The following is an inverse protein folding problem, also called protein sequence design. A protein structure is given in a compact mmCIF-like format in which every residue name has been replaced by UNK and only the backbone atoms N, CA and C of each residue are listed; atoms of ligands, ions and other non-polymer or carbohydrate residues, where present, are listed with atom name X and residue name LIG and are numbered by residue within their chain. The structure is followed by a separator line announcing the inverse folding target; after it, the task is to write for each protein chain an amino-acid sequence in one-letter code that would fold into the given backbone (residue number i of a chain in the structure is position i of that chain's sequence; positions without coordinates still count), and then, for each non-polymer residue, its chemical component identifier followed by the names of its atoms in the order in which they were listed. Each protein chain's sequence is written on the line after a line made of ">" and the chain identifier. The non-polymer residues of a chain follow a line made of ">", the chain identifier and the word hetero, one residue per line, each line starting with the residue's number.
data_IF_029964131312
#
_entry.id   IF_029964131312
#
_cell.length_a   1.000
_cell.length_b   1.000
_cell.length_c   1.000
_cell.angle_alpha   90.00
_cell.angle_beta   90.00
_cell.angle_gamma   90.00
#
_symmetry.space_group_name_H-M   'P 1'
#
loop_
_entity.id
_entity.type
_entity.pdbx_description
1 polymer ?
#
# COMPACT_ATOMS: atom_id res chain seq x y z
N UNK A 1 -44.64 9.70 -21.79
CA UNK A 1 -42.98 9.87 -21.70
C UNK A 1 -42.36 9.23 -21.06
N UNK A 2 -42.58 7.58 -21.06
CA UNK A 2 -41.83 6.96 -19.70
C UNK A 2 -40.23 6.36 -20.17
N UNK A 3 -39.58 7.62 -19.49
CA UNK A 3 -37.93 6.78 -19.75
C UNK A 3 -37.50 5.67 -19.12
N UNK A 4 -36.86 5.10 -19.48
CA UNK A 4 -36.70 3.74 -19.23
C UNK A 4 -34.90 3.69 -18.68
N UNK A 5 -35.02 3.80 -16.92
CA UNK A 5 -33.75 3.79 -16.42
C UNK A 5 -32.98 2.12 -16.24
N UNK A 6 -33.58 1.31 -17.13
CA UNK A 6 -32.96 0.12 -16.58
C UNK A 6 -31.57 -0.77 -17.37
N UNK A 7 -30.20 0.39 -17.61
CA UNK A 7 -29.44 0.14 -18.06
C UNK A 7 -28.16 0.89 -18.06
N UNK A 8 -27.34 0.03 -16.74
CA UNK A 8 -25.86 0.79 -16.93
C UNK A 8 -25.50 1.37 -16.34
N UNK A 9 -25.21 0.81 -14.81
CA UNK A 9 -24.41 1.33 -14.22
C UNK A 9 -23.19 0.00 -13.20
N UNK A 10 -24.12 -1.25 -13.32
CA UNK A 10 -23.03 -2.19 -12.55
C UNK A 10 -21.68 -2.76 -13.54
N UNK A 11 -22.04 -3.16 -15.09
CA UNK A 11 -21.22 -3.72 -15.70
C UNK A 11 -19.95 -3.03 -15.83
N UNK A 12 -20.23 -1.63 -15.95
CA UNK A 12 -18.95 -0.48 -16.20
C UNK A 12 -18.52 -0.63 -14.94
N UNK A 13 -18.41 -0.83 -13.43
CA UNK A 13 -17.80 -1.06 -12.45
C UNK A 13 -16.94 -1.97 -12.10
N UNK A 14 -18.21 -3.18 -12.21
CA UNK A 14 -17.13 -4.02 -12.46
C UNK A 14 -16.34 -4.89 -13.41
N UNK A 15 -16.23 -4.29 -14.89
CA UNK A 15 -15.64 -4.30 -16.00
C UNK A 15 -14.14 -3.59 -15.49
N UNK A 16 -14.50 -2.34 -14.83
CA UNK A 16 -13.29 -1.50 -14.65
C UNK A 16 -12.32 -1.93 -13.39
N UNK A 17 -13.24 -2.96 -11.99
CA UNK A 17 -12.52 -3.36 -11.39
C UNK A 17 -11.66 -4.31 -11.75
N UNK A 18 -12.29 -5.28 -12.62
CA UNK A 18 -11.66 -6.48 -13.07
C UNK A 18 -10.44 -6.10 -14.06
N UNK A 19 -10.64 -5.43 -15.18
CA UNK A 19 -9.52 -4.41 -15.69
C UNK A 19 -8.42 -3.76 -14.61
N UNK A 20 -8.14 -3.52 -13.59
CA UNK A 20 -7.23 -2.87 -12.76
C UNK A 20 -7.01 -4.17 -11.85
N UNK A 21 -7.37 -4.96 -11.41
CA UNK A 21 -7.20 -6.05 -10.98
C UNK A 21 -5.91 -6.94 -11.67
N UNK A 22 -6.80 -7.60 -13.32
CA UNK A 22 -5.97 -7.89 -14.59
C UNK A 22 -4.85 -7.58 -14.50
N UNK A 23 -4.55 -6.27 -14.73
CA UNK A 23 -3.46 -5.24 -15.33
C UNK A 23 -2.26 -5.28 -13.99
N UNK A 24 -2.99 -5.46 -13.06
CA UNK A 24 -2.42 -5.71 -11.50
C UNK A 24 -0.98 -6.94 -11.26
N UNK A 25 -2.71 -8.21 -11.99
CA UNK A 25 -1.96 -9.60 -11.99
C UNK A 25 -0.66 -9.83 -12.55
N UNK A 26 -1.00 -8.95 -13.67
CA UNK A 26 -0.02 -9.05 -14.76
C UNK A 26 1.62 -8.38 -14.36
N UNK A 27 1.67 -7.05 -13.57
CA UNK A 27 2.53 -6.66 -12.44
C UNK A 27 3.14 -7.43 -12.29
N UNK A 28 2.19 -8.23 -11.25
CA UNK A 28 3.11 -8.83 -10.28
C UNK A 28 3.46 -10.32 -10.55
N UNK A 29 2.93 -10.53 -12.19
CA UNK A 29 3.75 -11.78 -13.27
C UNK A 29 4.88 -11.39 -13.46
N UNK A 30 4.94 -10.11 -14.15
CA UNK A 30 6.32 -10.12 -14.05
C UNK A 30 7.00 -10.27 -12.78
N UNK A 31 7.91 -10.53 -12.93
CA UNK A 31 8.93 -9.90 -11.71
C UNK A 31 9.40 -8.65 -12.45
N UNK A 32 8.51 -7.36 -11.64
CA UNK A 32 8.91 -6.24 -11.80
C UNK A 32 10.70 -5.73 -12.40
N UNK A 33 10.46 -5.95 -13.45
CA UNK A 33 12.00 -5.63 -14.25
C UNK A 33 12.56 -4.70 -13.63
N UNK A 34 13.18 -4.11 -12.13
CA UNK A 34 13.71 -3.51 -11.99
C UNK A 34 14.71 -2.72 -13.25
N UNK A 35 14.87 -2.78 -13.94
CA UNK A 35 15.08 -2.18 -15.26
C UNK A 35 14.26 -1.97 -16.46
N UNK A 36 12.58 -2.18 -16.00
CA UNK A 36 11.78 -1.70 -16.83
C UNK A 36 11.50 -0.27 -16.09
N UNK A 37 12.16 -0.08 -14.63
CA UNK A 37 11.98 1.35 -13.99
C UNK A 37 12.87 1.75 -13.73
N UNK A 38 13.89 1.70 -14.70
CA UNK A 38 14.88 2.46 -14.74
C UNK A 38 14.65 3.88 -15.81
N UNK A 39 14.75 5.08 -15.19
CA UNK A 39 14.33 5.99 -16.68
C UNK A 39 15.99 5.92 -17.64
N UNK A 40 16.80 5.90 -17.35
CA UNK A 40 18.23 5.87 -17.64
C UNK A 40 17.97 5.05 -18.96
N UNK A 41 16.98 3.67 -19.21
CA UNK A 41 16.71 2.93 -19.70
C UNK A 41 16.52 3.99 -21.01
N UNK A 42 15.69 5.21 -21.51
CA UNK A 42 15.00 5.26 -22.14
C UNK A 42 15.81 6.02 -23.47
N UNK A 43 17.18 6.32 -22.69
CA UNK A 43 18.68 6.94 -23.26
C UNK A 43 19.17 5.51 -24.14
N UNK A 44 18.76 4.83 -24.95
CA UNK A 44 19.21 4.29 -25.96
C UNK A 44 19.51 5.20 -27.15
N UNK A 45 20.33 5.72 -26.86
CA UNK A 45 20.93 6.29 -27.95
C UNK A 45 22.49 5.73 -28.32
N UNK A 46 23.11 5.70 -29.41
CA UNK A 46 24.26 4.95 -29.48
C UNK A 46 25.54 6.06 -29.05
N UNK A 47 26.08 5.96 -27.95
CA UNK A 47 27.16 6.70 -27.94
C UNK A 47 28.16 5.52 -27.47
N UNK A 48 28.36 4.76 -28.42
CA UNK A 48 29.88 3.99 -28.81
C UNK A 48 30.60 5.49 -28.95
N UNK A 49 31.15 5.62 -27.95
CA UNK A 49 32.32 6.74 -28.01
C UNK A 49 32.04 8.00 -26.95
N UNK A 50 32.08 8.24 -26.18
CA UNK A 50 32.90 9.27 -25.79
C UNK A 50 32.90 9.02 -23.80
N UNK A 51 34.30 8.77 -23.70
CA UNK A 51 34.88 8.21 -21.89
C UNK A 51 34.54 10.01 -21.67
N UNK A 52 33.63 10.27 -21.22
CA UNK A 52 33.47 11.35 -20.22
C UNK A 52 34.35 10.53 -18.59
N UNK A 53 35.47 11.35 -18.62
CA UNK A 53 36.53 11.29 -16.74
C UNK A 53 35.70 11.72 -16.08
N UNK A 54 34.45 10.79 -15.46
CA UNK A 54 34.12 11.46 -14.17
C UNK A 54 35.13 10.78 -13.20
N UNK A 55 36.13 11.89 -12.52
CA UNK A 55 37.30 11.89 -11.51
C UNK A 55 35.78 11.87 -10.06
N UNK A 56 35.97 11.07 -9.47
CA UNK A 56 35.66 10.78 -7.97
C UNK A 56 34.08 10.18 -7.63
N UNK A 57 33.41 9.52 -9.00
CA UNK A 57 32.84 8.72 -8.51
C UNK A 57 33.00 7.36 -7.53
N UNK A 58 32.73 7.80 -6.40
CA UNK A 58 33.24 6.68 -5.96
C UNK A 58 32.31 5.32 -5.83
N UNK A 59 32.53 3.96 -6.80
CA UNK A 59 32.06 3.12 -7.22
C UNK A 59 30.83 2.72 -6.05
N UNK A 60 30.03 2.77 -5.74
CA UNK A 60 29.17 2.66 -4.45
C UNK A 60 29.13 1.22 -4.29
N UNK A 61 30.34 0.35 -4.05
CA UNK A 61 30.15 -1.34 -3.59
C UNK A 61 28.72 -1.73 -3.20
N UNK A 62 28.11 -2.10 -3.46
CA UNK A 62 26.86 -2.55 -2.75
C UNK A 62 27.47 -3.30 -1.37
N UNK A 63 26.96 -2.99 -0.36
CA UNK A 63 27.08 -3.69 1.00
C UNK A 63 26.23 -4.94 1.30
N UNK A 64 25.58 -5.31 0.22
CA UNK A 64 24.61 -6.40 0.52
C UNK A 64 25.70 -7.53 0.40
N UNK A 65 25.85 -8.22 1.33
CA UNK A 65 26.78 -9.54 1.60
C UNK A 65 26.35 -10.56 0.62
N UNK A 66 26.98 -10.74 -0.35
CA UNK A 66 26.99 -12.08 -1.61
C UNK A 66 27.10 -13.42 -0.99
N UNK A 67 26.62 -14.53 -1.72
CA UNK A 67 26.43 -15.41 -1.61
C UNK A 67 26.85 -15.84 0.14
N UNK A 68 25.63 -15.78 0.86
CA UNK A 68 25.17 -16.07 2.32
C UNK A 68 24.36 -17.17 2.12
N UNK A 69 23.54 -17.47 0.94
CA UNK A 69 22.76 -18.60 0.54
C UNK A 69 23.09 -19.25 -0.66
N UNK A 70 22.92 -20.38 -0.92
CA UNK A 70 22.99 -20.67 -1.78
C UNK A 70 21.77 -21.04 -2.81
N UNK A 71 21.79 -21.30 -4.24
CA UNK A 71 20.53 -21.22 -5.15
C UNK A 71 19.20 -22.13 -4.41
N UNK A 72 19.68 -22.97 -3.85
CA UNK A 72 18.73 -24.40 -3.39
C UNK A 72 18.39 -23.57 -1.83
N UNK A 73 18.78 -23.32 -0.98
CA UNK A 73 18.36 -22.50 0.11
C UNK A 73 17.15 -21.38 0.06
N UNK A 74 17.94 -20.91 -0.82
CA UNK A 74 17.14 -19.61 -1.09
C UNK A 74 15.63 -19.76 -1.97
N UNK A 75 16.06 -20.94 -2.88
CA UNK A 75 14.71 -21.87 -3.36
C UNK A 75 13.93 -22.09 -2.04
N UNK A 76 13.85 -22.75 -1.14
CA UNK A 76 13.47 -23.55 -0.04
C UNK A 76 13.05 -22.21 0.75
N UNK A 77 13.44 -21.34 0.96
CA UNK A 77 12.99 -20.65 1.89
C UNK A 77 12.47 -19.00 1.19
N UNK A 78 12.06 -19.57 -0.05
CA UNK A 78 11.55 -18.71 -1.01
C UNK A 78 9.75 -19.40 -1.32
N UNK A 79 9.90 -20.18 -0.76
CA UNK A 79 8.76 -21.23 -1.07
C UNK A 79 7.49 -20.30 -0.66
N UNK A 80 6.20 -20.06 -1.40
CA UNK A 80 5.20 -19.69 -1.28
C UNK A 80 3.90 -20.68 -1.14
N UNK A 81 2.98 -20.41 -0.32
CA UNK A 81 1.39 -21.59 0.41
C UNK A 81 0.42 -20.62 0.39
N UNK A 82 -0.47 -20.91 -0.40
CA UNK A 82 -1.64 -20.47 -0.76
C UNK A 82 -2.60 -20.78 0.55
N UNK A 83 -2.36 -22.10 1.08
CA UNK A 83 -2.95 -22.09 2.30
C UNK A 83 -2.75 -21.53 3.53
N UNK A 84 -1.49 -21.59 3.84
CA UNK A 84 -0.84 -20.74 5.10
C UNK A 84 -0.67 -19.47 5.37
N UNK A 85 -1.03 -18.84 3.94
CA UNK A 85 -1.00 -17.40 3.59
C UNK A 85 -3.02 -17.09 3.93
N UNK A 86 -3.16 -17.81 3.57
CA UNK A 86 -4.67 -17.52 3.74
C UNK A 86 -5.14 -18.08 5.27
N UNK A 87 -5.00 -18.97 5.88
CA UNK A 87 -5.19 -18.96 7.04
C UNK A 87 -4.82 -17.62 8.27
N UNK A 88 -3.64 -17.13 8.19
CA UNK A 88 -2.95 -16.47 8.64
C UNK A 88 -3.71 -14.81 8.18
N UNK A 89 -4.41 -14.26 6.45
CA UNK A 89 -5.37 -13.36 6.61
C UNK A 89 -6.68 -13.64 7.38
N UNK A 90 -7.33 -14.62 6.78
CA UNK A 90 -8.23 -14.86 7.84
C UNK A 90 -8.60 -14.84 8.87
N UNK A 91 -7.68 -15.67 10.30
CA UNK A 91 -7.05 -14.94 11.15
C UNK A 91 -7.42 -13.80 11.80
N UNK A 92 -6.63 -13.08 10.78
CA UNK A 92 -6.21 -11.62 11.29
C UNK A 92 -7.53 -11.00 10.84
N UNK A 93 -8.17 -11.09 9.76
CA UNK A 93 -9.85 -10.47 9.73
C UNK A 93 -10.97 -10.77 10.96
N UNK A 94 -10.65 -12.36 11.18
CA UNK A 94 -11.74 -12.71 12.38
C UNK A 94 -11.52 -12.31 13.71
N UNK A 95 -9.76 -12.08 14.18
CA UNK A 95 -10.10 -11.18 15.25
C UNK A 95 -10.11 -9.51 15.05
N UNK A 96 -10.30 -9.15 14.14
CA UNK A 96 -10.58 -7.83 13.39
C UNK A 96 -12.03 -7.65 13.48
N UNK A 97 -12.71 -8.45 13.16
CA UNK A 97 -14.07 -9.17 13.52
C UNK A 97 -14.80 -8.76 14.69
N UNK A 98 -14.04 -10.00 15.37
CA UNK A 98 -14.28 -10.12 16.75
C UNK A 98 -13.83 -8.85 17.82
N UNK A 99 -13.11 -8.31 17.96
CA UNK A 99 -12.45 -6.90 18.32
C UNK A 99 -13.21 -5.75 18.13
N UNK A 100 -14.24 -5.73 17.10
CA UNK A 100 -15.10 -4.45 16.28
C UNK A 100 -16.76 -4.74 17.32
N UNK A 101 -16.77 -6.34 17.51
CA UNK A 101 -18.10 -6.87 18.08
C UNK A 101 -18.05 -6.58 19.61
N UNK A 102 -16.81 -6.88 19.77
CA UNK A 102 -16.61 -6.90 21.59
C UNK A 102 -16.63 -4.85 21.69
N UNK A 103 -15.93 -4.02 20.77
CA UNK A 103 -16.23 -2.57 20.91
C UNK A 103 -17.40 -2.34 20.88
N UNK A 104 -18.44 -2.84 20.22
CA UNK A 104 -19.98 -3.03 20.11
C UNK A 104 -20.63 -3.20 21.03
N UNK A 105 -20.27 -3.94 21.66
CA UNK A 105 -21.25 -4.26 23.06
C UNK A 105 -20.52 -3.89 23.82
N UNK A 106 -19.74 -3.64 24.71
CA UNK A 106 -19.21 -2.59 25.68
C UNK A 106 -19.22 -1.52 25.50
N UNK A 107 -19.47 -0.20 24.21
CA UNK A 107 -19.85 0.93 24.34
C UNK A 107 -21.15 1.53 24.49
N UNK A 108 -21.25 2.39 25.47
CA UNK A 108 -19.66 3.15 25.85
C UNK A 108 -19.07 2.98 27.33
N UNK A 109 -19.22 2.30 28.03
CA UNK A 109 -18.58 1.50 28.96
C UNK A 109 -17.11 2.06 29.23
N UNK A 110 -16.09 2.05 30.54
CA UNK A 110 -14.94 1.91 30.53
C UNK A 110 -14.32 1.53 29.76
N UNK A 111 -14.80 -0.05 29.57
CA UNK A 111 -14.13 -1.20 29.35
C UNK A 111 -13.96 -1.44 27.62
N UNK A 112 -14.51 -0.22 27.11
CA UNK A 112 -14.33 -0.09 25.74
C UNK A 112 -12.98 0.67 25.44
N UNK A 113 -11.99 1.35 26.26
CA UNK A 113 -10.95 1.79 25.87
C UNK A 113 -9.83 0.67 25.83
N UNK A 114 -9.83 -0.14 26.74
CA UNK A 114 -9.13 -1.10 26.73
C UNK A 114 -8.64 -2.05 24.86
N UNK A 115 -10.62 -2.19 24.41
CA UNK A 115 -10.60 -3.17 23.52
C UNK A 115 -10.58 -2.32 22.44
N UNK A 116 -10.99 -0.92 22.33
CA UNK A 116 -10.33 -0.14 21.34
C UNK A 116 -8.89 0.52 21.12
N UNK A 117 -8.39 -0.09 22.04
CA UNK A 117 -6.37 -0.19 21.95
C UNK A 117 -6.23 -1.27 21.51
N UNK A 118 -6.66 -2.74 21.59
CA UNK A 118 -6.23 -3.64 20.72
C UNK A 118 -6.50 -3.60 19.41
N UNK A 119 -8.16 -3.37 19.18
CA UNK A 119 -8.58 -3.26 18.01
C UNK A 119 -7.52 -2.72 17.27
N UNK A 120 -7.27 -1.02 17.67
CA UNK A 120 -6.00 -0.39 16.86
C UNK A 120 -4.63 -0.72 16.80
N UNK A 121 -4.18 -1.76 17.57
CA UNK A 121 -3.01 -2.48 17.32
C UNK A 121 -2.94 -3.71 16.36
N UNK A 122 -3.85 -4.25 16.57
CA UNK A 122 -4.48 -5.63 15.56
C UNK A 122 -4.98 -4.97 14.05
N UNK A 123 -5.38 -4.06 13.81
CA UNK A 123 -5.95 -3.42 12.78
C UNK A 123 -4.46 -2.82 12.23
N UNK A 124 -3.81 -1.89 13.17
CA UNK A 124 -2.83 -1.75 12.47
C UNK A 124 -1.80 -2.11 11.53
N UNK A 125 -1.64 -4.01 12.07
CA UNK A 125 -0.80 -4.79 11.62
C UNK A 125 -1.39 -5.32 10.41
N UNK A 126 -2.18 -4.74 9.91
CA UNK A 126 -3.30 -4.75 8.30
C UNK A 126 -2.07 -4.50 7.37
N UNK A 127 -0.89 -3.37 7.90
CA UNK A 127 0.02 -3.02 7.14
C UNK A 127 0.94 -4.58 6.68
N UNK A 128 1.13 -5.57 7.45
CA UNK A 128 1.54 -6.83 6.84
C UNK A 128 0.78 -7.30 5.90
N UNK A 129 -0.03 -7.71 5.55
CA UNK A 129 -0.48 -8.28 4.12
C UNK A 129 -0.35 -7.13 3.43
N UNK A 130 -0.32 -6.13 3.50
CA UNK A 130 -0.59 -5.39 2.80
C UNK A 130 0.76 -5.11 1.93
N UNK A 131 1.79 -5.33 2.49
CA UNK A 131 2.89 -5.31 2.11
C UNK A 131 3.66 -6.55 1.35
N UNK A 132 3.00 -7.32 1.96
CA UNK A 132 3.69 -9.06 1.46
C UNK A 132 2.97 -9.05 -0.13
N UNK A 133 1.31 -8.79 -0.03
CA UNK A 133 0.67 -8.62 -1.13
C UNK A 133 0.99 -7.70 -2.01
N UNK A 134 1.55 -6.62 -1.78
CA UNK A 134 2.37 -5.48 -2.82
C UNK A 134 3.24 -6.16 -3.34
N UNK A 135 3.93 -7.05 -2.57
CA UNK A 135 5.34 -7.93 -3.54
C UNK A 135 4.98 -8.86 -4.24
N UNK A 136 3.55 -9.57 -4.19
CA UNK A 136 3.13 -10.96 -4.88
C UNK A 136 3.76 -11.63 -3.86
N UNK A 137 4.41 -11.49 -2.57
CA UNK A 137 5.50 -12.92 -2.09
C UNK A 137 4.38 -13.44 -1.40
N UNK A 138 3.59 -12.78 -0.54
CA UNK A 138 2.38 -13.47 0.31
C UNK A 138 1.74 -15.14 -0.27
N UNK A 139 0.90 -15.35 -1.47
CA UNK A 139 0.20 -16.06 -1.80
C UNK A 139 1.44 -16.51 -3.29
N UNK A 140 1.15 -18.04 -3.24
CA UNK A 140 1.41 -18.47 -4.13
C UNK A 140 0.66 -18.33 -5.54
N UNK A 141 -0.50 -18.01 -5.41
CA UNK A 141 -1.29 -17.07 -6.53
C UNK A 141 -1.76 -16.19 -6.40
N UNK A 142 -1.47 -15.63 -8.15
CA UNK A 142 -1.31 -13.85 -8.13
C UNK A 142 -2.35 -13.18 -7.70
N UNK A 143 -3.60 -13.62 -8.39
CA UNK A 143 -4.83 -13.53 -8.17
C UNK A 143 -5.37 -13.11 -6.68
N UNK A 144 -4.84 -14.03 -5.44
CA UNK A 144 -4.94 -14.08 -4.50
C UNK A 144 -4.24 -12.59 -3.80
N UNK A 145 -2.58 -12.55 -4.33
CA UNK A 145 -1.90 -11.57 -3.58
C UNK A 145 -3.06 -9.97 -4.28
N UNK A 146 -3.36 -10.26 -5.15
CA UNK A 146 -3.70 -8.93 -5.42
C UNK A 146 -5.60 -8.43 -4.65
N UNK A 147 -6.05 -9.75 -4.39
CA UNK A 147 -7.69 -9.66 -3.76
C UNK A 147 -7.47 -9.27 -2.60
N UNK A 148 -6.59 -9.93 -1.98
CA UNK A 148 -5.65 -9.67 -0.22
C UNK A 148 -5.72 -8.12 -0.19
N UNK A 149 -4.39 -7.69 -1.14
CA UNK A 149 -4.04 -6.32 -1.61
C UNK A 149 -5.19 -5.31 -1.63
N UNK A 150 -5.98 -5.56 -1.90
CA UNK A 150 -7.03 -4.80 -2.50
C UNK A 150 -8.15 -4.31 -1.39
N UNK A 151 -8.77 -5.86 -0.71
CA UNK A 151 -9.48 -5.48 0.21
C UNK A 151 -8.29 -4.72 1.43
N UNK A 152 -7.27 -5.64 1.63
CA UNK A 152 -6.31 -4.85 2.73
C UNK A 152 -6.17 -2.96 2.70
N UNK A 153 -5.97 -3.07 1.66
CA UNK A 153 -5.39 -1.60 1.10
C UNK A 153 -6.66 -0.42 1.62
N UNK A 154 -8.42 -0.95 0.85
CA UNK A 154 -9.39 -0.47 1.25
C UNK A 154 -9.62 0.24 2.79
N UNK A 155 -9.42 -1.19 3.12
CA UNK A 155 -9.45 -0.95 4.97
C UNK A 155 -8.73 -0.56 5.77
N UNK A 156 -7.02 0.02 5.37
CA UNK A 156 -5.82 0.28 5.66
C UNK A 156 -6.04 2.14 4.67
N UNK A 157 -6.88 2.45 4.05
CA UNK A 157 -7.23 3.80 3.41
C UNK A 157 -5.92 3.93 2.54
N UNK A 158 -5.53 2.86 1.52
CA UNK A 158 -4.14 3.75 0.60
C UNK A 158 -4.45 3.02 -0.46
N UNK A 159 -3.84 4.00 -1.87
CA UNK A 159 -4.18 3.50 -2.85
C UNK A 159 -3.27 1.84 -3.59
N UNK A 160 -4.08 0.74 -3.64
CA UNK A 160 -2.98 -0.33 -3.61
C UNK A 160 -1.51 -0.45 -4.54
N UNK A 161 -2.22 0.34 -6.13
CA UNK A 161 -1.53 0.13 -7.09
C UNK A 161 -0.61 0.67 -7.17
N UNK A 162 -0.24 2.14 -6.89
CA UNK A 162 0.28 3.17 -6.25
C UNK A 162 1.28 3.13 -5.20
N UNK A 163 0.90 2.37 -3.96
CA UNK A 163 1.14 1.49 -2.89
C UNK A 163 2.45 0.84 -3.53
N UNK A 164 1.88 0.04 -3.72
CA UNK A 164 3.05 -1.45 -4.83
C UNK A 164 4.97 -0.41 -5.46
N UNK A 165 4.75 0.81 -6.80
CA UNK A 165 5.16 1.50 -7.31
C UNK A 165 5.60 2.05 -6.15
N UNK A 166 5.26 2.90 -5.13
CA UNK A 166 5.86 3.69 -4.35
C UNK A 166 6.89 3.04 -3.20
N UNK A 167 6.22 1.83 -2.97
CA UNK A 167 6.97 0.87 -2.02
C UNK A 167 8.26 0.41 -2.40
N UNK A 168 8.25 -0.10 -3.91
CA UNK A 168 9.28 -0.74 -4.99
C UNK A 168 10.12 0.69 -5.16
N UNK A 169 9.79 1.64 -5.09
CA UNK A 169 10.84 2.59 -4.98
C UNK A 169 11.41 3.03 -3.65
N UNK A 170 11.14 2.64 -3.07
CA UNK A 170 11.76 2.75 -1.45
C UNK A 170 12.47 2.43 -1.18
N UNK A 171 12.33 0.19 -1.58
CA UNK A 171 13.18 -0.51 -1.83
C UNK A 171 14.08 -0.63 -2.48
N UNK A 172 14.10 0.08 -3.56
CA UNK A 172 15.27 0.03 -4.77
C UNK A 172 16.22 1.39 -4.20
N UNK A 173 15.50 2.65 -3.40
CA UNK A 173 16.41 3.55 -3.06
C UNK A 173 16.46 3.96 -1.72
N UNK A 174 16.04 3.05 -1.13
CA UNK A 174 16.12 3.20 0.72
C UNK A 174 17.11 4.02 1.29
N UNK A 175 16.75 4.76 2.07
CA UNK A 175 18.09 5.57 2.35
C UNK A 175 18.45 6.52 1.79
N UNK A 176 18.48 6.98 0.39
CA UNK A 176 19.01 7.78 -1.20
C UNK A 176 18.25 9.19 -1.00
N UNK A 177 18.79 10.21 -0.33
CA UNK A 177 18.11 11.30 -0.24
C UNK A 177 17.52 11.67 -1.58
N UNK A 178 16.49 12.76 -1.96
CA UNK A 178 15.53 13.03 -2.98
C UNK A 178 15.14 11.46 -3.76
N UNK A 179 15.59 10.34 -3.57
CA UNK A 179 15.06 9.47 -4.55
C UNK A 179 14.32 8.42 -3.85
N UNK A 180 14.50 8.28 -2.47
CA UNK A 180 13.60 7.45 -1.65
C UNK A 180 12.08 8.00 -1.19
N UNK A 181 10.76 7.75 -2.04
CA UNK A 181 9.78 8.31 -1.51
C UNK A 181 9.14 7.88 -0.36
N UNK A 182 9.42 7.29 0.71
CA UNK A 182 9.24 6.72 2.04
C UNK A 182 10.09 7.67 2.94
N UNK A 183 11.33 8.31 2.62
CA UNK A 183 12.34 9.08 3.49
C UNK A 183 11.76 10.04 4.05
N UNK A 184 11.40 10.06 5.33
CA UNK A 184 10.23 11.48 5.57
C UNK A 184 11.51 11.53 7.51
N UNK A 185 12.15 11.14 7.75
CA UNK A 185 12.97 11.49 8.81
C UNK A 185 14.77 11.89 8.02
N UNK A 186 14.78 12.92 8.09
CA UNK A 186 16.66 13.43 8.06
C UNK A 186 17.20 13.27 9.04
N UNK A 187 18.37 12.28 8.48
CA UNK A 187 19.36 12.16 9.46
C UNK A 187 20.35 13.06 9.76
N UNK A 188 21.20 13.79 11.05
CA UNK A 188 20.52 12.65 12.35
C UNK A 188 18.68 13.60 12.31
N UNK A 189 17.79 12.80 13.02
CA UNK A 189 16.20 13.23 13.44
C UNK A 189 16.12 14.22 14.59
N UNK A 190 16.03 14.65 15.01
CA UNK A 190 15.91 15.73 16.60
C UNK A 190 14.35 14.61 16.83
N UNK A 191 14.54 14.95 18.57
CA UNK A 191 13.61 14.26 19.09
C UNK A 191 11.92 14.50 19.01
N UNK A 192 11.93 15.27 18.18
CA UNK A 192 11.01 16.45 18.24
C UNK A 192 9.88 15.95 16.76
N UNK A 193 10.76 15.68 15.20
CA UNK A 193 10.73 15.14 13.77
C UNK A 193 10.60 13.68 14.44
N UNK A 194 11.03 12.82 15.71
CA UNK A 194 10.82 11.46 15.39
C UNK A 194 9.61 11.22 16.70
N UNK A 195 8.78 12.17 17.29
CA UNK A 195 7.62 12.12 17.69
C UNK A 195 6.77 12.78 16.66
N UNK A 196 6.59 13.72 15.88
CA UNK A 196 6.20 14.26 14.76
C UNK A 196 5.59 12.98 13.68
N UNK A 197 6.82 12.16 13.33
CA UNK A 197 6.57 10.70 12.64
C UNK A 197 5.87 10.05 13.38
N UNK A 198 5.89 9.18 14.77
CA UNK A 198 5.29 8.83 15.30
C UNK A 198 3.60 8.64 15.36
N UNK A 199 3.11 10.39 15.73
CA UNK A 199 1.79 11.04 15.77
C UNK A 199 1.16 10.70 14.08
N UNK A 200 1.87 10.54 12.88
CA UNK A 200 1.42 9.97 11.88
C UNK A 200 0.54 10.31 11.04
N UNK A 201 -0.18 11.82 11.57
CA UNK A 201 -0.67 12.81 10.91
C UNK A 201 -0.83 12.88 9.53
N UNK A 202 0.81 13.07 9.45
CA UNK A 202 1.33 13.39 8.19
C UNK A 202 0.70 12.25 6.57
N UNK A 203 0.99 10.89 7.45
CA UNK A 203 0.54 9.66 6.68
C UNK A 203 -0.88 9.67 6.06
N UNK A 204 -2.20 10.06 6.93
CA UNK A 204 -3.21 9.75 7.08
C UNK A 204 -3.45 11.21 5.83
N UNK A 205 -3.48 12.44 6.20
CA UNK A 205 -3.02 13.57 4.85
C UNK A 205 -2.42 13.37 3.78
N UNK A 206 -1.67 12.16 3.49
CA UNK A 206 -0.75 11.83 2.29
C UNK A 206 -1.28 10.82 2.09
N UNK A 207 -2.10 10.10 2.43
CA UNK A 207 -3.18 8.91 1.40
C UNK A 207 -3.88 9.55 1.09
N UNK A 208 -5.09 10.36 2.02
CA UNK A 208 -5.96 10.51 1.72
C UNK A 208 -6.08 11.70 0.55
N UNK A 209 -4.68 12.76 0.50
CA UNK A 209 -4.35 13.14 -1.25
C UNK A 209 -4.20 12.55 -2.18
N UNK A 210 -3.98 11.51 -2.03
CA UNK A 210 -3.27 10.41 -2.98
C UNK A 210 -4.67 10.05 -3.47
N UNK A 211 -5.46 9.38 -2.56
CA UNK A 211 -7.13 8.49 -3.45
C UNK A 211 -7.97 10.68 -4.34
N UNK A 212 -7.77 11.33 -3.50
CA UNK A 212 -8.65 12.12 -3.99
C UNK A 212 -7.73 12.87 -5.11
N UNK A 213 -6.62 13.67 -5.35
CA UNK A 213 -5.66 13.76 -5.97
C UNK A 213 -5.12 13.03 -7.75
N UNK A 214 -5.73 11.71 -7.06
CA UNK A 214 -5.10 10.88 -8.27
C UNK A 214 -5.89 10.30 -9.03
N UNK A 215 -7.54 10.42 -8.22
CA UNK A 215 -9.15 10.49 -8.79
C UNK A 215 -9.50 11.22 -10.07
N UNK A 216 -9.00 12.54 -8.99
CA UNK A 216 -9.12 13.76 -9.97
C UNK A 216 -7.95 13.80 -10.92
N UNK A 217 -7.21 13.16 -11.70
CA UNK A 217 -6.12 12.67 -12.34
C UNK A 217 -4.36 13.73 -12.42
N UNK A 218 -4.58 14.22 -11.15
CA UNK A 218 -3.57 15.15 -10.99
C UNK A 218 -2.51 14.04 -10.14
N UNK A 219 -1.39 14.02 -10.60
CA UNK A 219 -0.18 13.11 -10.64
C UNK A 219 0.78 13.99 -10.05
N UNK A 220 1.66 14.15 -9.17
CA UNK A 220 3.11 14.44 -8.83
C UNK A 220 3.98 14.09 -9.87
N UNK A 221 4.79 15.00 -10.28
CA UNK A 221 5.86 14.75 -11.69
C UNK A 221 6.85 13.60 -10.61
N UNK A 222 7.25 13.68 -9.28
CA UNK A 222 8.07 12.79 -8.71
C UNK A 222 7.58 11.31 -8.85
N UNK A 223 6.18 11.14 -8.82
CA UNK A 223 6.09 9.68 -8.86
C UNK A 223 5.87 9.24 -10.48
N UNK A 224 6.69 10.07 -11.57
CA UNK A 224 7.14 9.19 -12.70
C UNK A 224 8.42 8.81 -12.32
N UNK A 225 9.60 9.01 -11.50
CA UNK A 225 10.61 8.21 -10.99
C UNK A 225 10.29 6.99 -10.87
N UNK A 226 8.70 6.31 -9.99
CA UNK A 226 8.70 4.87 -9.84
C UNK A 226 7.35 4.40 -10.07
N UNK A 227 6.71 5.01 -11.54
CA UNK A 227 5.96 4.58 -12.04
C UNK A 227 5.98 4.76 -13.16
N UNK A 228 5.91 3.69 -14.39
CA UNK A 228 5.95 3.78 -15.78
C UNK A 228 4.90 4.65 -16.57
N UNK A 229 5.68 5.76 -17.15
CA UNK A 229 4.01 7.22 -17.63
C UNK A 229 3.45 6.29 -18.37
N UNK A 230 3.27 4.78 -19.21
CA UNK A 230 2.53 4.40 -19.85
C UNK A 230 0.79 3.65 -18.78
N UNK A 231 1.44 3.69 -17.55
CA UNK A 231 0.46 2.95 -16.64
C UNK A 231 0.20 4.11 -15.88
N UNK A 232 0.31 5.22 -15.62
CA UNK A 232 -0.29 6.40 -14.92
C UNK A 232 -1.40 6.36 -14.11
N UNK A 233 -2.44 6.51 -15.61
CA UNK A 233 -3.69 6.28 -16.03
C UNK A 233 -4.29 5.20 -14.77
N UNK A 234 -3.55 4.00 -14.55
CA UNK A 234 -4.30 3.06 -13.38
C UNK A 234 -4.22 3.69 -12.18
N UNK A 235 -3.22 4.47 -11.71
CA UNK A 235 -3.50 5.60 -10.36
C UNK A 235 -4.70 6.17 -10.63
N UNK A 236 -5.42 6.72 -11.39
CA UNK A 236 -6.35 7.34 -11.18
C UNK A 236 -7.56 6.73 -11.42
N UNK A 237 -7.36 5.34 -12.20
CA UNK A 237 -8.49 4.52 -11.95
C UNK A 237 -8.72 4.21 -10.55
N UNK A 238 -8.01 3.24 -10.37
CA UNK A 238 -7.83 2.71 -9.11
C UNK A 238 -8.37 3.79 -7.63
N UNK A 239 -8.06 5.03 -7.64
CA UNK A 239 -8.70 5.96 -6.86
C UNK A 239 -9.97 6.05 -7.15
N UNK A 240 -10.50 6.26 -8.07
CA UNK A 240 -11.72 6.34 -8.88
C UNK A 240 -12.55 5.48 -7.94
N UNK A 241 -12.24 4.30 -8.35
CA UNK A 241 -12.72 2.65 -8.10
C UNK A 241 -12.89 3.12 -6.18
N UNK A 242 -11.99 3.89 -5.17
CA UNK A 242 -11.51 3.52 -4.18
C UNK A 242 -13.14 4.50 -3.77
N UNK A 243 -13.01 5.89 -4.26
CA UNK A 243 -13.74 6.86 -4.16
C UNK A 243 -14.91 6.25 -4.60
N UNK A 244 -15.47 5.48 -5.29
CA UNK A 244 -16.94 4.44 -6.07
C UNK A 244 -17.28 3.91 -4.69
N UNK A 245 -16.48 3.40 -4.51
CA UNK A 245 -16.62 2.36 -2.95
C UNK A 245 -16.97 2.66 -1.49
N UNK A 246 -15.90 3.67 -1.66
CA UNK A 246 -16.17 4.49 -0.31
C UNK A 246 -17.75 5.52 -0.24
N UNK A 247 -17.94 5.71 -1.03
CA UNK A 247 -19.18 6.54 -1.82
C UNK A 247 -20.19 5.86 -1.57
N UNK A 248 -20.33 4.22 -1.94
CA UNK A 248 -21.34 3.15 -1.88
C UNK A 248 -21.57 3.51 -0.26
N UNK A 249 -20.39 3.23 0.80
CA UNK A 249 -20.11 2.87 1.84
C UNK A 249 -20.87 4.03 2.15
N UNK A 250 -20.31 5.24 2.35
CA UNK A 250 -20.57 6.46 3.03
C UNK A 250 -22.52 6.52 2.73
N UNK A 251 -23.15 6.21 1.69
CA UNK A 251 -24.29 6.02 1.26
C UNK A 251 -24.80 4.98 2.05
N UNK A 252 -25.05 3.28 1.97
CA UNK A 252 -25.33 2.61 3.27
C UNK A 252 -25.30 3.20 4.49
N UNK A 253 -24.10 3.97 4.81
CA UNK A 253 -23.74 4.33 6.42
C UNK A 253 -24.80 5.24 6.93
N UNK A 254 -24.98 5.86 6.12
CA UNK A 254 -26.13 6.94 6.28
C UNK A 254 -28.08 6.72 6.25
N UNK A 255 -28.42 6.01 4.97
CA UNK A 255 -29.47 5.60 4.59
C UNK A 255 -29.89 4.23 6.37
N UNK A 256 -28.58 3.93 6.89
CA UNK A 256 -28.88 3.16 8.10
C UNK A 256 -28.78 3.63 9.17
N UNK A 257 -28.05 4.74 9.14
CA UNK A 257 -27.73 5.33 11.07
C UNK A 257 -26.59 5.38 11.37
N UNK A 258 -26.22 4.21 10.87
CA UNK A 258 -24.69 3.25 11.68
C UNK A 258 -23.38 4.22 11.45
N UNK A 259 -23.37 5.53 10.99
CA UNK A 259 -22.08 6.12 11.19
C UNK A 259 -21.23 6.30 12.14
N UNK A 260 -21.90 6.28 13.47
CA UNK A 260 -20.98 5.80 14.26
C UNK A 260 -20.17 4.63 14.63
N UNK A 261 -20.76 3.38 14.21
CA UNK A 261 -20.59 2.34 14.61
C UNK A 261 -19.36 2.01 13.54
N UNK A 262 -18.91 2.62 12.27
CA UNK A 262 -18.15 2.42 11.35
C UNK A 262 -17.09 3.16 12.12
N UNK A 263 -17.37 4.07 12.66
CA UNK A 263 -15.79 5.41 13.18
C UNK A 263 -15.81 4.90 14.57
N UNK A 264 -16.38 4.04 15.07
CA UNK A 264 -16.03 3.44 16.38
C UNK A 264 -14.89 1.87 15.96
N UNK A 265 -15.53 1.17 15.70
CA UNK A 265 -15.21 0.02 15.41
C UNK A 265 -13.73 -0.34 14.12
N UNK A 266 -13.75 0.84 13.46
CA UNK A 266 -13.00 1.25 12.02
C UNK A 266 -12.19 2.02 11.93
N UNK A 267 -13.19 3.12 11.53
CA UNK A 267 -11.98 4.08 11.48
C UNK A 267 -10.94 4.82 12.26
N UNK A 268 -11.65 5.11 14.06
CA UNK A 268 -10.98 5.87 15.34
C UNK A 268 -9.70 4.25 15.20
N UNK A 269 -10.08 3.26 15.92
CA UNK A 269 -9.13 1.94 15.97
C UNK A 269 -7.88 2.21 15.12
N UNK A 270 -8.25 2.39 13.74
CA UNK A 270 -7.43 2.35 12.67
C UNK A 270 -6.48 3.98 12.63
N UNK A 271 -7.16 4.87 13.11
CA UNK A 271 -6.41 6.17 13.84
C UNK A 271 -5.48 5.90 14.59
N UNK A 272 -5.72 5.49 15.45
CA UNK A 272 -4.88 4.82 16.83
C UNK A 272 -4.18 4.03 15.98
N UNK A 273 -4.59 3.09 15.59
CA UNK A 273 -2.87 1.85 15.53
C UNK A 273 -2.05 2.70 14.52
N UNK A 274 -2.26 3.77 13.92
CA UNK A 274 -0.83 3.93 12.92
C UNK A 274 0.57 4.32 13.65
N UNK A 275 0.47 5.06 14.41
CA UNK A 275 1.55 5.33 15.65
C UNK A 275 2.07 4.26 15.89
N UNK A 276 1.81 3.33 16.49
CA UNK A 276 2.31 1.92 16.77
C UNK A 276 2.91 1.27 15.38
N UNK A 277 2.47 1.24 14.46
CA UNK A 277 3.26 1.23 13.35
C UNK A 277 4.51 1.79 12.74
N UNK A 278 3.92 3.19 13.00
CA UNK A 278 5.43 4.55 12.93
C UNK A 278 6.46 4.13 13.73
N UNK A 279 6.14 3.90 15.04
CA UNK A 279 6.82 3.17 16.24
C UNK A 279 8.05 1.91 15.53
N UNK A 280 7.29 0.83 15.60
CA UNK A 280 8.23 -0.18 14.93
C UNK A 280 8.88 -0.12 13.16
N UNK A 281 8.01 0.55 12.52
CA UNK A 281 8.71 0.71 11.15
C UNK A 281 9.93 1.45 11.10
N UNK A 282 9.97 2.59 12.17
CA UNK A 282 11.06 3.37 12.00
C UNK A 282 12.22 2.70 11.41
N UNK A 283 12.94 1.53 12.39
CA UNK A 283 13.72 0.40 12.34
C UNK A 283 14.00 0.07 11.12
N UNK A 284 13.01 0.25 9.97
CA UNK A 284 13.33 0.02 8.51
C UNK A 284 14.01 1.49 7.66
N UNK A 285 13.93 2.58 7.77
CA UNK A 285 14.17 3.58 8.19
C UNK A 285 15.67 4.55 8.70
N UNK A 286 16.03 3.94 9.34
CA UNK A 286 17.38 4.11 10.34
C UNK A 286 18.35 3.11 10.05
#
# INVERSE_FOLDING_TARGET
>A
MRQDFSSIPHLVIVLTVRRVMNESIEINSQLIDEAELDPDRSVGGDFAGQSEKSEGARKVESRRPAGLLTEQQLKEFSQRSDAIALVYFLAHYCLIGLSGWLIWIVFPTLWCVPVLLVQAFVIGFLFSPLHECSHGTAFRSRWLNESVLWITALVYVVPPYFFRYFHLGHHRYTQVPGKDPSLVLPEPASLKQYLWYCAALWFWWRNLSWIVRHAAGRIDPATSTYVPKARLHLMVLEARVMLALYGVLALVVILTGYGWALLLCWLLPRFLGEPVQRVLRVAEHV
#
